data_IF_139470903244
#
_entry.id   IF_139470903244
#
_cell.length_a   1.000
_cell.length_b   1.000
_cell.length_c   1.000
_cell.angle_alpha   90.00
_cell.angle_beta   90.00
_cell.angle_gamma   90.00
#
_symmetry.space_group_name_H-M   'P 1'
#
loop_
_entity.id
_entity.type
_entity.pdbx_description
1 polymer ?
#
# COMPACT_ATOMS: atom_id res chain seq x y z
N UNK A 1 -17.19 -3.07 14.12
CA UNK A 1 -16.81 -2.97 12.92
C UNK A 1 -15.10 -3.78 13.07
N UNK A 2 -14.23 -4.16 14.19
CA UNK A 2 -13.23 -5.08 14.65
C UNK A 2 -13.45 -6.40 14.11
N UNK A 3 -14.76 -7.24 14.52
CA UNK A 3 -14.73 -8.32 14.56
C UNK A 3 -14.83 -8.31 12.83
N UNK A 4 -15.60 -7.61 11.90
CA UNK A 4 -15.88 -7.67 10.62
C UNK A 4 -14.51 -7.93 10.08
N UNK A 5 -13.81 -6.62 10.39
CA UNK A 5 -12.17 -6.70 9.96
C UNK A 5 -11.07 -7.85 9.72
N UNK A 6 -11.20 -8.46 11.37
CA UNK A 6 -10.95 -9.61 11.77
C UNK A 6 -11.17 -10.61 10.43
N UNK A 7 -12.48 -10.89 10.58
CA UNK A 7 -12.72 -12.38 9.66
C UNK A 7 -12.63 -11.60 8.51
N UNK A 8 -12.61 -10.59 7.79
CA UNK A 8 -12.12 -10.45 6.47
C UNK A 8 -10.72 -10.73 6.27
N UNK A 9 -9.84 -10.02 6.96
CA UNK A 9 -8.24 -10.08 6.55
C UNK A 9 -8.46 -11.89 6.91
N UNK A 10 -8.32 -12.58 8.01
CA UNK A 10 -8.07 -14.05 7.82
C UNK A 10 -8.72 -14.76 6.75
N UNK A 11 -9.87 -14.29 5.89
CA UNK A 11 -10.30 -14.81 4.52
C UNK A 11 -9.67 -14.55 3.46
N UNK A 12 -9.06 -13.19 3.35
CA UNK A 12 -8.37 -12.50 2.41
C UNK A 12 -6.73 -13.21 2.40
N UNK A 13 -6.17 -13.07 3.38
CA UNK A 13 -5.14 -13.66 3.83
C UNK A 13 -4.88 -14.87 3.69
N UNK A 14 -5.55 -15.88 3.52
CA UNK A 14 -5.33 -17.36 3.63
C UNK A 14 -6.06 -17.80 2.30
N UNK A 15 -6.39 -16.70 1.58
CA UNK A 15 -7.18 -17.42 0.12
C UNK A 15 -8.27 -18.13 -0.08
N UNK A 16 -8.90 -18.08 1.15
CA UNK A 16 -9.99 -18.36 1.16
C UNK A 16 -11.57 -18.44 -0.43
N UNK A 17 -11.92 -19.71 -0.68
CA UNK A 17 -12.87 -19.40 -1.37
C UNK A 17 -13.79 -18.38 -1.79
N UNK A 18 -14.34 -17.88 -0.69
CA UNK A 18 -15.03 -16.62 -0.35
C UNK A 18 -14.03 -15.36 -0.40
N UNK A 19 -13.17 -15.37 -0.60
CA UNK A 19 -12.35 -14.03 0.20
C UNK A 19 -12.90 -12.50 -1.02
N UNK A 20 -12.92 -12.96 -2.14
CA UNK A 20 -13.27 -11.99 -3.32
C UNK A 20 -14.69 -11.90 -3.62
N UNK A 21 -15.68 -12.46 -2.71
CA UNK A 21 -17.04 -12.39 -2.73
C UNK A 21 -17.21 -11.23 -1.15
N UNK A 22 -16.76 -11.94 -0.19
CA UNK A 22 -16.57 -11.08 0.51
C UNK A 22 -15.91 -9.27 0.90
N UNK A 23 -15.27 -9.39 -0.14
CA UNK A 23 -13.86 -7.79 0.00
C UNK A 23 -15.15 -7.06 -1.20
N UNK A 24 -15.39 -7.85 -2.37
CA UNK A 24 -17.15 -7.13 -2.45
C UNK A 24 -18.15 -6.76 -1.97
N UNK A 25 -18.65 -7.49 -1.05
CA UNK A 25 -19.87 -7.08 -0.14
C UNK A 25 -19.45 -5.97 0.78
N UNK A 26 -18.55 -6.16 1.37
CA UNK A 26 -17.20 -5.04 2.38
C UNK A 26 -17.17 -3.93 1.61
N UNK A 27 -16.46 -3.81 0.37
CA UNK A 27 -16.69 -2.50 -0.30
C UNK A 27 -18.33 -1.87 -0.17
N UNK A 28 -19.56 -2.95 -1.33
CA UNK A 28 -20.50 -2.32 -1.47
C UNK A 28 -20.96 -1.43 -0.31
N UNK A 29 -21.12 -1.96 0.90
CA UNK A 29 -21.71 -1.54 2.29
C UNK A 29 -20.40 -0.41 2.25
N UNK A 30 -19.84 0.00 2.44
CA UNK A 30 -18.85 0.73 3.51
C UNK A 30 -18.00 1.59 2.57
N UNK A 31 -18.36 1.54 1.13
CA UNK A 31 -17.41 2.62 0.49
C UNK A 31 -17.52 4.61 0.65
N UNK A 32 -18.85 4.26 1.01
CA UNK A 32 -19.25 5.80 1.36
C UNK A 32 -18.45 6.43 2.90
N UNK A 33 -18.23 5.17 3.65
CA UNK A 33 -17.77 5.31 5.08
C UNK A 33 -15.60 5.37 5.00
N UNK A 34 -15.59 6.72 4.93
CA UNK A 34 -14.13 6.91 4.93
C UNK A 34 -13.13 5.95 5.54
N UNK A 35 -13.03 5.82 7.10
CA UNK A 35 -12.52 5.25 7.31
C UNK A 35 -12.45 3.34 7.54
N UNK A 36 -13.56 2.88 6.94
CA UNK A 36 -13.93 1.82 6.46
C UNK A 36 -13.54 1.67 5.19
N UNK A 37 -13.80 2.12 4.43
CA UNK A 37 -12.67 1.98 3.15
C UNK A 37 -11.52 1.87 3.16
N UNK A 38 -10.80 2.35 3.75
CA UNK A 38 -9.31 2.92 4.04
C UNK A 38 -8.87 1.54 4.51
N UNK A 39 -9.70 0.90 5.10
CA UNK A 39 -9.43 -0.50 6.00
C UNK A 39 -9.73 -1.61 4.97
N UNK A 40 -10.32 -1.36 4.26
CA UNK A 40 -10.35 -2.23 2.35
C UNK A 40 -8.86 -2.60 1.56
N UNK A 41 -8.80 -0.92 1.54
CA UNK A 41 -7.41 -0.80 0.51
C UNK A 41 -6.46 -1.34 1.37
N UNK A 42 -6.33 -1.29 2.59
CA UNK A 42 -4.89 -1.86 3.59
C UNK A 42 -5.18 -3.28 3.83
N UNK A 43 -6.21 -3.85 4.01
CA UNK A 43 -6.16 -5.41 3.97
C UNK A 43 -5.86 -5.74 2.99
N UNK A 44 -6.27 -5.23 1.58
CA UNK A 44 -5.65 -5.94 0.07
C UNK A 44 -4.03 -5.67 0.07
N UNK A 45 -3.17 -4.62 0.04
CA UNK A 45 -2.21 -3.82 0.08
C UNK A 45 -1.28 -4.50 1.03
N UNK A 46 -1.93 -4.87 2.64
CA UNK A 46 -0.82 -5.43 3.58
C UNK A 46 -0.74 -7.16 3.71
N UNK A 47 -1.36 -7.55 2.47
CA UNK A 47 -1.38 -8.89 2.04
C UNK A 47 0.21 -9.39 1.99
N UNK A 48 0.18 -10.16 2.10
CA UNK A 48 2.16 -11.52 2.56
C UNK A 48 2.30 -11.37 1.08
N UNK A 49 1.58 -11.56 -0.01
CA UNK A 49 1.25 -12.51 -1.22
C UNK A 49 1.32 -10.82 -2.80
N UNK A 50 0.83 -9.98 -1.55
CA UNK A 50 0.68 -8.60 -2.51
C UNK A 50 1.52 -8.45 -3.72
N UNK A 51 0.94 -8.05 -4.68
CA UNK A 51 2.41 -7.79 -6.09
C UNK A 51 1.92 -6.60 -6.35
N UNK A 52 2.83 -6.27 -7.57
CA UNK A 52 2.90 -5.19 -7.97
C UNK A 52 1.93 -4.46 -8.66
N UNK A 53 1.15 -5.58 -8.83
CA UNK A 53 -0.29 -5.55 -9.82
C UNK A 53 -1.35 -5.09 -8.92
N UNK A 54 -1.09 -5.81 -7.46
CA UNK A 54 -1.84 -6.11 -6.63
C UNK A 54 -2.42 -4.43 -6.49
N UNK A 55 -0.73 -3.51 -6.27
CA UNK A 55 -1.13 -2.05 -5.55
C UNK A 55 -1.67 -1.48 -7.03
N UNK A 56 -1.43 -1.79 -8.05
CA UNK A 56 -1.44 -1.10 -9.27
C UNK A 56 -3.26 -0.94 -9.11
N UNK A 57 -3.82 -2.02 -9.16
CA UNK A 57 -5.22 -2.65 -8.79
C UNK A 57 -6.09 -1.49 -7.95
N UNK A 58 -5.04 -1.40 -6.74
CA UNK A 58 -5.71 -0.71 -5.80
C UNK A 58 -5.70 0.68 -6.09
N UNK A 59 -4.32 1.16 -6.50
CA UNK A 59 -4.37 2.57 -6.73
C UNK A 59 -4.81 3.39 -8.06
N UNK A 60 -5.51 2.79 -9.30
CA UNK A 60 -6.47 2.93 -10.05
C UNK A 60 -7.70 2.60 -10.00
N UNK A 61 -7.99 2.40 -8.52
CA UNK A 61 -9.84 1.99 -8.21
C UNK A 61 -10.03 3.44 -7.77
N UNK A 62 -11.14 3.75 -8.78
CA UNK A 62 -11.96 5.36 -8.26
C UNK A 62 -11.63 5.76 -7.30
N UNK A 63 -12.48 5.03 -6.29
CA UNK A 63 -12.26 5.55 -5.08
C UNK A 63 -10.84 6.37 -4.06
N UNK A 64 -9.74 5.65 -4.74
CA UNK A 64 -8.37 5.79 -4.69
C UNK A 64 -7.90 7.55 -5.00
N UNK A 65 -8.75 8.30 -4.09
CA UNK A 65 -8.46 9.78 -3.88
C UNK A 65 -7.11 9.94 -3.59
N UNK A 66 -5.73 10.35 -4.01
CA UNK A 66 -4.69 11.08 -3.72
C UNK A 66 -4.91 12.54 -3.12
N UNK A 67 -6.16 13.36 -3.18
CA UNK A 67 -6.27 14.29 -2.14
C UNK A 67 -6.52 13.91 -0.66
N UNK A 68 -6.70 12.86 -0.61
CA UNK A 68 -7.16 12.36 0.77
C UNK A 68 -6.23 11.34 1.39
N UNK A 69 -5.10 12.19 2.60
CA UNK A 69 -3.88 11.50 2.84
C UNK A 69 -3.93 10.59 3.66
N UNK A 70 -5.34 9.78 4.18
CA UNK A 70 -5.55 8.82 4.99
C UNK A 70 -5.63 7.59 3.56
N UNK A 71 -6.22 7.77 2.65
CA UNK A 71 -6.64 7.15 1.27
C UNK A 71 -4.88 6.76 0.77
N UNK A 72 -3.96 7.32 0.44
CA UNK A 72 -2.89 7.62 0.54
C UNK A 72 -2.22 6.51 1.26
N UNK A 73 -2.09 6.55 2.41
CA UNK A 73 -1.44 5.90 3.44
C UNK A 73 -2.21 4.76 3.72
N UNK A 74 -3.65 4.11 2.97
CA UNK A 74 -4.44 2.90 3.39
C UNK A 74 -3.28 1.84 2.28
N UNK A 75 -3.04 2.01 1.07
CA UNK A 75 -2.38 1.32 0.26
C UNK A 75 -0.55 1.50 0.56
N UNK A 76 -0.30 2.53 0.35
CA UNK A 76 1.49 2.62 0.38
C UNK A 76 1.65 2.36 2.37
N UNK A 77 0.97 2.32 3.48
CA UNK A 77 1.41 2.19 4.79
C UNK A 77 0.96 0.62 4.42
N UNK A 78 0.19 -0.15 3.59
CA UNK A 78 0.03 -1.72 3.63
C UNK A 78 1.08 -2.44 3.12
N UNK A 79 1.35 -1.51 1.47
CA UNK A 79 2.43 -2.20 1.27
C UNK A 79 3.98 -1.84 2.59
N UNK A 80 3.91 -0.81 2.62
CA UNK A 80 5.48 -0.99 4.00
C UNK A 80 4.92 -1.93 4.92
N UNK A 81 3.57 -2.58 5.41
CA UNK A 81 3.84 -3.50 6.49
C UNK A 81 4.09 -5.04 6.11
N UNK A 82 4.63 -5.33 4.26
CA UNK A 82 5.69 -6.11 4.23
C UNK A 82 7.27 -5.40 3.76
N UNK A 83 8.39 -5.26 4.53
CA UNK A 83 9.41 -5.09 4.10
C UNK A 83 9.80 -5.75 2.65
N UNK A 84 9.54 -7.09 2.62
CA UNK A 84 10.04 -7.64 1.46
C UNK A 84 9.32 -7.08 0.13
N UNK A 85 7.85 -7.01 0.78
CA UNK A 85 7.69 -6.21 -0.93
C UNK A 85 7.72 -5.05 -0.94
N UNK A 86 7.93 -3.84 0.05
CA UNK A 86 8.59 -2.12 -0.33
C UNK A 86 9.54 -2.38 -0.95
N UNK A 87 10.64 -3.36 -0.54
CA UNK A 87 12.00 -3.28 -1.37
C UNK A 87 12.21 -4.40 -2.31
N UNK A 88 11.48 -5.16 -2.77
CA UNK A 88 11.31 -5.49 -4.01
C UNK A 88 10.44 -5.19 -5.05
N UNK A 89 9.21 -4.48 -5.39
CA UNK A 89 8.55 -4.00 -6.40
C UNK A 89 8.33 -2.63 -5.61
N UNK A 90 8.08 -2.15 -4.36
CA UNK A 90 7.69 -1.32 -4.37
C UNK A 90 8.03 0.22 -3.98
N UNK A 91 9.24 0.28 -4.44
CA UNK A 91 10.16 1.12 -4.27
C UNK A 91 9.94 2.29 -5.06
N UNK A 92 9.63 1.66 -6.45
CA UNK A 92 8.94 3.38 -7.41
C UNK A 92 7.80 3.31 -7.19
N UNK A 93 6.70 2.54 -6.41
CA UNK A 93 5.12 3.02 -5.97
C UNK A 93 6.13 4.60 -4.70
N UNK A 94 6.92 4.47 -3.83
CA UNK A 94 7.17 5.51 -2.88
C UNK A 94 7.44 6.73 -3.61
N UNK A 95 8.65 6.52 -4.76
CA UNK A 95 9.12 7.73 -5.20
C UNK A 95 8.07 8.18 -5.85
N UNK A 96 7.28 7.58 -6.62
CA UNK A 96 6.25 8.61 -8.13
C UNK A 96 5.18 9.16 -7.16
N UNK A 97 4.76 8.49 -5.98
CA UNK A 97 3.94 9.19 -4.84
C UNK A 97 4.53 10.45 -4.56
N UNK A 98 5.84 9.97 -3.99
CA UNK A 98 6.45 11.10 -3.59
C UNK A 98 7.15 12.41 -4.28
N UNK A 99 7.22 12.11 -5.19
CA UNK A 99 7.34 13.40 -6.65
C UNK A 99 6.00 14.43 -6.59
N UNK A 100 4.98 12.85 -6.97
CA UNK A 100 3.44 13.52 -6.79
C UNK A 100 3.23 14.37 -5.94
N UNK A 101 3.79 13.84 -4.85
CA UNK A 101 3.33 14.75 -3.47
C UNK A 101 4.32 16.11 -2.99
N UNK A 102 5.52 16.19 -3.68
CA UNK A 102 6.24 17.13 -3.42
C UNK A 102 5.94 18.33 -3.22
N UNK A 103 4.84 18.97 -4.61
CA UNK A 103 4.20 19.65 -5.45
C UNK A 103 2.91 20.14 -4.17
N UNK A 104 2.54 19.29 -4.23
CA UNK A 104 1.14 18.99 -3.57
C UNK A 104 1.01 19.11 -1.74
N UNK A 105 1.54 18.22 -1.21
CA UNK A 105 1.66 18.05 0.12
C UNK A 105 3.15 17.39 0.53
N UNK A 106 4.16 18.36 0.55
CA UNK A 106 5.19 17.91 0.64
C UNK A 106 5.74 17.00 2.20
N UNK A 107 4.61 17.54 3.08
CA UNK A 107 5.02 16.75 4.44
C UNK A 107 4.23 15.54 4.44
N UNK A 108 3.33 15.06 3.88
CA UNK A 108 3.04 13.97 3.42
C UNK A 108 3.98 12.76 2.46
N UNK A 109 5.01 13.85 1.30
CA UNK A 109 5.61 13.11 0.41
C UNK A 109 6.85 12.93 1.20
N UNK A 110 7.34 13.59 2.01
CA UNK A 110 8.57 13.46 3.05
C UNK A 110 8.52 12.59 3.55
N UNK A 111 6.85 11.97 4.83
CA UNK A 111 6.86 10.96 5.33
C UNK A 111 6.77 9.41 4.37
N UNK A 112 6.05 9.85 3.33
CA UNK A 112 6.12 8.16 2.66
C UNK A 112 7.81 8.12 2.66
N UNK A 113 8.45 8.96 2.09
CA UNK A 113 10.27 8.51 1.86
C UNK A 113 10.73 7.81 3.21
N UNK A 114 10.31 8.34 4.12
CA UNK A 114 10.89 7.49 5.06
C UNK A 114 11.18 5.83 5.20
N UNK A 115 10.35 5.25 4.49
CA UNK A 115 10.28 4.25 4.04
C UNK A 115 11.43 3.63 3.25
N UNK A 116 12.00 4.56 2.40
CA UNK A 116 13.32 3.77 2.28
C UNK A 116 14.87 4.32 2.40
N UNK A 117 14.29 5.35 4.10
CA UNK A 117 15.81 5.44 4.54
C UNK A 117 16.48 4.81 5.47
N UNK A 118 15.41 3.64 5.22
CA UNK A 118 16.64 2.20 6.16
C UNK A 118 17.57 1.15 4.93
N UNK A 119 17.28 1.73 3.85
CA UNK A 119 18.48 1.04 2.53
C UNK A 119 19.14 0.18 3.07
N UNK A 120 20.18 0.71 4.13
CA UNK A 120 21.36 0.35 4.64
C UNK A 120 21.35 -0.90 5.57
N UNK A 121 20.06 -1.35 5.56
CA UNK A 121 19.65 -2.78 6.31
C UNK A 121 19.32 -3.86 5.35
N UNK A 122 19.37 -3.53 3.97
CA UNK A 122 19.20 -4.66 3.23
C UNK A 122 20.86 -5.73 2.76
N UNK A 123 20.22 -6.78 3.07
CA UNK A 123 21.23 -7.75 2.42
C UNK A 123 21.94 -7.48 0.72
N UNK A 124 22.90 -7.94 0.60
CA UNK A 124 23.55 -7.49 -1.23
C UNK A 124 22.95 -8.81 -1.84
N UNK A 125 22.59 -8.53 -3.30
CA UNK A 125 22.93 -7.14 -4.03
C UNK A 125 21.97 -5.92 -3.93
N UNK A 126 20.74 -6.50 -3.10
CA UNK A 126 19.45 -5.59 -2.86
C UNK A 126 19.77 -4.17 -2.26
N UNK A 127 20.50 -4.32 -1.31
CA UNK A 127 21.51 -2.81 -1.02
C UNK A 127 21.77 -1.42 -1.72
N UNK A 128 23.17 -2.44 -2.78
CA UNK A 128 23.65 -2.09 -4.05
C UNK A 128 22.97 -1.07 -5.38
N UNK A 129 21.38 -2.10 -5.09
CA UNK A 129 20.48 -2.10 -6.60
C UNK A 129 19.55 -0.77 -6.20
N UNK A 130 19.58 -0.51 -4.61
CA UNK A 130 18.15 0.46 -4.19
C UNK A 130 19.34 1.95 -4.34
N UNK A 131 20.89 1.97 -4.17
CA UNK A 131 21.53 2.96 -4.32
C UNK A 131 21.35 3.52 -5.46
N UNK A 132 21.27 2.25 -6.73
CA UNK A 132 21.47 3.01 -7.80
C UNK A 132 20.05 3.72 -8.63
N UNK A 133 18.97 3.17 -8.13
CA UNK A 133 17.53 3.75 -8.25
C UNK A 133 17.24 5.29 -7.57
N UNK A 134 18.30 5.40 -6.45
CA UNK A 134 18.27 7.33 -5.88
C UNK A 134 19.16 7.94 -5.91
N UNK A 135 20.34 7.38 -7.13
CA UNK A 135 21.49 8.46 -7.95
C UNK A 135 20.92 8.59 -9.22
N UNK A 136 19.93 7.37 -9.58
CA UNK A 136 19.53 8.41 -11.25
C UNK A 136 17.86 8.98 -11.46
N UNK A 137 17.97 9.31 -10.03
CA UNK A 137 15.73 10.07 -10.51
C UNK A 137 15.49 10.82 -9.90
#
# INVERSE_FOLDING_TARGET
MSERLGALKVLVWNDAPQAKAALADFYKRFKDEALSLDQWFMIQAAHPKATAETIQYLTSHADYDLGTPNRIRSVSGGLNANPVNAWSFGVQHFVDLAKYLDEKNPIVGSRLLQVLTRWYTLAEPQRSESLLHSIYT
#
